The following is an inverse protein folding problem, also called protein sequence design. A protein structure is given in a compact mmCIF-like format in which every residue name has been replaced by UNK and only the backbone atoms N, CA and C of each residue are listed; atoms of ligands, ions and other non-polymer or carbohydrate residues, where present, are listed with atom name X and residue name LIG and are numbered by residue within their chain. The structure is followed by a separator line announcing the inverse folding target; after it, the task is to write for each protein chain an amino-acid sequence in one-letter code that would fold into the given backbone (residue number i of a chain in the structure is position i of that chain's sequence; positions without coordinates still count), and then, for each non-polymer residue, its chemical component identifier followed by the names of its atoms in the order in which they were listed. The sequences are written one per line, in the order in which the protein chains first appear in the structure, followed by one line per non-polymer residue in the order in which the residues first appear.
data_IF_763506695691
#
_entry.id   IF_763506695691
#
_cell.length_a   1.000
_cell.length_b   1.000
_cell.length_c   1.000
_cell.angle_alpha   90.00
_cell.angle_beta   90.00
_cell.angle_gamma   90.00
#
_symmetry.space_group_name_H-M   'P 1'
#
loop_
_entity.id
_entity.type
_entity.pdbx_description
1 polymer ?
#
# COMPACT_ATOMS: atom_id res chain seq x y z
N UNK A 1 -14.87 -25.88 -3.97
CA UNK A 1 -13.98 -24.84 -3.64
C UNK A 1 -12.88 -24.00 -4.43
N UNK A 2 -13.08 -22.85 -5.50
CA UNK A 2 -12.66 -22.73 -6.52
C UNK A 2 -12.07 -20.91 -5.94
N UNK A 3 -10.39 -21.00 -6.35
CA UNK A 3 -9.77 -19.81 -6.01
C UNK A 3 -10.21 -18.29 -6.49
N UNK A 4 -11.43 -18.51 -6.88
CA UNK A 4 -12.47 -17.30 -7.60
C UNK A 4 -13.63 -16.48 -6.88
N UNK A 5 -13.43 -16.42 -5.08
CA UNK A 5 -14.61 -15.49 -4.78
C UNK A 5 -14.46 -14.09 -4.69
N UNK A 6 -15.68 -13.83 -5.68
CA UNK A 6 -15.14 -12.35 -6.10
C UNK A 6 -14.98 -11.05 -4.87
N UNK A 7 -15.37 -11.43 -3.73
CA UNK A 7 -15.09 -10.63 -2.44
C UNK A 7 -14.06 -10.85 -1.96
N UNK A 8 -13.26 -11.80 -2.29
CA UNK A 8 -11.66 -11.69 -1.97
C UNK A 8 -11.14 -10.70 -2.51
N UNK A 9 -11.66 -10.84 -4.07
CA UNK A 9 -10.48 -9.59 -5.19
C UNK A 9 -11.04 -8.25 -4.56
N UNK A 10 -11.93 -8.11 -4.09
CA UNK A 10 -12.39 -6.75 -3.70
C UNK A 10 -12.10 -6.53 -2.63
N UNK A 11 -11.76 -6.89 -1.55
CA UNK A 11 -11.40 -6.58 -0.22
C UNK A 11 -9.88 -6.52 -0.42
N UNK A 12 -8.78 -7.11 -0.80
CA UNK A 12 -7.51 -7.18 -1.52
C UNK A 12 -7.27 -6.19 -2.56
N UNK A 13 -8.07 -6.05 -3.45
CA UNK A 13 -7.61 -4.90 -4.05
C UNK A 13 -8.23 -3.10 -3.27
N UNK A 14 -8.60 -3.16 -2.91
CA UNK A 14 -8.88 -2.15 -1.99
C UNK A 14 -7.55 -2.02 -0.72
N UNK A 15 -6.87 -2.47 -0.52
CA UNK A 15 -5.89 -2.40 0.69
C UNK A 15 -4.55 -2.37 0.24
N UNK A 16 -4.46 -2.60 -1.53
CA UNK A 16 -3.69 -2.49 -2.16
C UNK A 16 -3.60 -1.24 -3.01
N UNK A 17 -4.73 -0.66 -2.95
CA UNK A 17 -5.04 0.70 -3.46
C UNK A 17 -4.65 1.51 -2.67
N UNK A 18 -5.14 1.50 -1.16
CA UNK A 18 -4.78 2.05 -0.31
C UNK A 18 -3.12 2.20 -0.27
N UNK A 19 -2.34 1.52 -0.06
CA UNK A 19 -1.23 1.32 -0.31
C UNK A 19 -0.82 1.90 -0.65
N UNK A 20 -0.96 2.08 -2.59
CA UNK A 20 -0.34 3.22 -3.61
C UNK A 20 -0.61 4.36 -3.35
N UNK A 21 -1.91 4.42 -2.50
CA UNK A 21 -2.35 6.06 -2.41
C UNK A 21 -1.61 7.26 -1.35
N UNK A 22 -0.94 6.06 -0.33
CA UNK A 22 -0.21 6.23 0.88
C UNK A 22 1.32 6.68 -0.01
N UNK A 23 1.60 6.05 -0.65
CA UNK A 23 3.45 6.46 -1.57
C UNK A 23 2.92 7.14 -2.54
N UNK A 24 1.74 7.38 -3.17
CA UNK A 24 1.56 8.57 -4.03
C UNK A 24 1.55 10.21 -2.77
N UNK A 25 0.51 9.77 -1.77
CA UNK A 25 0.63 10.82 -0.82
C UNK A 25 1.85 11.36 -0.50
N UNK A 26 3.09 10.54 -0.14
CA UNK A 26 4.17 11.25 0.43
C UNK A 26 5.34 11.68 -0.96
N UNK A 27 4.99 10.86 -1.93
CA UNK A 27 5.26 11.25 -3.44
C UNK A 27 5.29 13.15 -3.27
N UNK A 28 3.76 12.89 -3.20
CA UNK A 28 3.50 14.37 -3.64
C UNK A 28 4.04 15.07 -2.47
N UNK A 29 4.03 15.23 -1.02
CA UNK A 29 4.38 16.15 -0.26
C UNK A 29 6.16 16.35 -0.38
N UNK A 30 6.78 15.15 -0.65
CA UNK A 30 8.37 15.18 -0.62
C UNK A 30 8.24 16.24 -2.20
N UNK A 31 8.01 16.24 -3.02
CA UNK A 31 7.91 17.01 -3.80
C UNK A 31 7.43 18.13 -3.95
N UNK A 32 6.17 18.80 -3.14
CA UNK A 32 5.50 19.69 -3.20
C UNK A 32 6.78 20.70 -1.96
N UNK A 33 6.99 19.54 -0.67
CA UNK A 33 8.55 20.29 0.31
C UNK A 33 9.67 21.12 -0.65
N UNK A 34 10.31 20.32 -1.51
CA UNK A 34 11.20 20.52 -2.46
C UNK A 34 11.07 21.31 -3.32
N UNK A 35 9.74 21.50 -3.92
CA UNK A 35 9.57 22.84 -5.07
C UNK A 35 9.75 24.04 -3.77
N UNK A 36 8.89 24.02 -2.88
CA UNK A 36 9.00 25.24 -1.90
C UNK A 36 9.86 25.64 -1.46
N UNK A 37 11.10 24.89 -0.97
CA UNK A 37 12.26 24.88 -0.54
C UNK A 37 13.59 25.28 -1.85
N UNK A 38 13.30 25.47 -3.13
CA UNK A 38 13.70 25.73 -4.36
C UNK A 38 14.76 26.70 -4.32
N UNK A 39 13.98 28.15 -3.80
CA UNK A 39 15.36 29.14 -4.05
C UNK A 39 16.20 28.87 -2.80
N UNK A 40 15.72 28.32 -1.05
CA UNK A 40 16.60 28.51 -0.60
C UNK A 40 17.54 27.49 -0.93
N UNK A 41 17.37 25.78 -1.29
CA UNK A 41 18.60 25.21 -1.47
C UNK A 41 19.49 25.70 -2.87
N UNK A 42 18.94 26.71 -3.73
CA UNK A 42 19.92 27.43 -4.64
C UNK A 42 20.89 28.53 -3.84
N UNK A 43 20.26 29.30 -2.88
CA UNK A 43 20.91 30.23 -2.10
C UNK A 43 21.81 29.50 -1.40
N UNK A 44 21.66 28.45 -1.18
CA UNK A 44 22.79 27.78 -0.46
C UNK A 44 24.00 26.41 -1.05
N UNK A 45 23.23 26.31 -2.84
CA UNK A 45 24.02 25.21 -3.61
C UNK A 45 23.81 23.77 -2.95
N UNK A 46 22.78 23.46 -1.99
CA UNK A 46 22.09 22.62 -1.57
C UNK A 46 21.28 21.24 -2.73
N UNK A 47 21.20 22.07 -3.72
CA UNK A 47 19.98 21.37 -4.34
C UNK A 47 20.27 20.23 -4.75
N UNK A 48 21.37 19.77 -5.48
CA UNK A 48 21.49 18.26 -5.81
C UNK A 48 21.58 17.73 -4.91
N UNK A 49 22.59 17.65 -3.36
CA UNK A 49 22.42 17.06 -3.08
C UNK A 49 20.80 16.74 -1.75
N UNK A 50 20.01 17.83 -1.67
CA UNK A 50 18.34 17.74 -1.11
C UNK A 50 17.80 16.67 -2.21
N UNK A 51 18.11 16.71 -3.47
CA UNK A 51 17.37 16.22 -4.52
C UNK A 51 17.93 14.54 -5.03
N UNK A 52 19.00 14.35 -4.10
CA UNK A 52 19.53 12.91 -3.71
C UNK A 52 18.90 12.31 -2.84
N UNK A 53 19.17 13.25 -1.52
CA UNK A 53 18.63 12.17 0.05
C UNK A 53 17.19 12.09 -0.47
N UNK A 54 16.26 13.00 -1.01
CA UNK A 54 14.67 12.98 -1.28
C UNK A 54 14.68 12.17 -2.04
N UNK A 55 15.01 12.04 -3.21
CA UNK A 55 14.79 10.59 -3.83
C UNK A 55 14.99 9.29 -3.14
N UNK A 56 16.25 9.65 -2.63
CA UNK A 56 16.84 8.17 -1.67
C UNK A 56 15.75 7.66 -0.64
N UNK A 57 14.90 8.85 -0.08
CA UNK A 57 14.20 8.33 0.83
C UNK A 57 12.92 7.89 0.19
N UNK A 58 12.43 8.55 -0.66
CA UNK A 58 11.28 8.82 -2.06
C UNK A 58 11.25 6.71 -2.22
N UNK A 59 13.16 6.46 -2.64
CA UNK A 59 13.35 5.23 -3.44
C UNK A 59 13.11 3.96 -2.90
N UNK A 60 13.35 4.43 -1.04
CA UNK A 60 13.28 3.15 -0.26
C UNK A 60 11.93 3.24 0.50
N UNK A 61 11.58 4.19 0.64
CA UNK A 61 10.04 3.97 1.08
C UNK A 61 8.78 3.13 -0.09
N UNK A 62 9.25 3.70 -1.23
CA UNK A 62 8.45 2.87 -2.22
C UNK A 62 8.92 1.65 -2.28
N UNK A 63 10.36 1.05 -2.57
CA UNK A 63 10.69 -0.50 -2.03
C UNK A 63 10.26 -1.32 -1.23
N UNK A 64 9.98 -0.66 0.03
CA UNK A 64 9.84 -1.32 1.42
C UNK A 64 8.03 -1.70 1.38
N UNK A 65 7.30 -0.19 0.35
CA UNK A 65 5.39 -1.06 0.61
C UNK A 65 5.63 -1.71 -0.69
N UNK A 66 6.38 -1.79 -2.03
CA UNK A 66 6.55 -2.95 -2.69
C UNK A 66 7.04 -4.43 -1.90
N UNK A 67 7.83 -4.35 -1.28
CA UNK A 67 8.08 -5.30 -0.65
C UNK A 67 6.95 -5.96 0.67
N UNK A 68 6.37 -4.73 1.05
CA UNK A 68 5.44 -5.39 1.79
C UNK A 68 4.34 -5.58 1.35
N UNK A 69 3.63 -5.41 0.02
CA UNK A 69 2.39 -5.72 -0.83
C UNK A 69 3.51 -7.45 -1.68
N UNK A 70 4.19 -7.32 -1.50
CA UNK A 70 4.63 -8.71 -2.19
C UNK A 70 5.07 -10.05 -1.19
N UNK A 71 5.15 -9.49 -0.14
CA UNK A 71 5.08 -10.52 0.78
C UNK A 71 3.70 -10.58 1.57
N UNK A 72 2.83 -9.77 1.53
CA UNK A 72 1.23 -10.10 1.58
C UNK A 72 0.72 -10.65 0.24
N UNK A 73 1.67 -11.19 -0.81
CA UNK A 73 0.71 -12.12 -2.11
C UNK A 73 0.65 -13.05 -1.54
N UNK A 74 2.32 -13.19 -1.26
CA UNK A 74 3.13 -14.55 -0.64
C UNK A 74 2.02 -15.23 0.89
N UNK A 75 1.81 -14.58 1.31
CA UNK A 75 1.35 -15.34 2.89
C UNK A 75 -0.33 -14.98 2.99
N UNK A 76 -1.28 -14.22 1.31
CA UNK A 76 -2.38 -14.26 1.34
C UNK A 76 -3.47 -15.58 1.25
N UNK A 77 -2.55 -16.39 0.90
CA UNK A 77 -3.48 -17.60 0.78
C UNK A 77 -3.75 -18.73 2.20
N UNK A 78 -2.83 -18.04 2.56
CA UNK A 78 -3.18 -18.76 4.41
C UNK A 78 -3.92 -17.81 5.46
N UNK A 79 -3.86 -16.75 5.19
CA UNK A 79 -4.95 -15.39 5.97
C UNK A 79 -5.83 -15.74 5.69
N UNK A 80 -6.14 -15.15 4.02
CA UNK A 80 -7.68 -15.15 4.06
C UNK A 80 -8.64 -16.36 3.99
N UNK A 81 -7.79 -17.22 3.70
CA UNK A 81 -8.63 -18.89 3.33
C UNK A 81 -9.54 -19.38 4.53
N UNK A 82 -8.96 -18.61 5.67
CA UNK A 82 -9.49 -18.64 7.09
C UNK A 82 -10.53 -18.14 7.68
N UNK A 83 -10.09 -16.36 7.51
CA UNK A 83 -11.67 -15.22 7.51
C UNK A 83 -12.41 -15.60 6.76
N UNK A 84 -12.35 -15.90 4.94
CA UNK A 84 -13.71 -16.59 4.42
C UNK A 84 -14.02 -17.99 4.83
N UNK A 85 -13.54 -18.78 5.36
CA UNK A 85 -14.48 -20.07 6.07
C UNK A 85 -15.43 -19.43 7.05
N UNK A 86 -14.99 -18.17 8.24
CA UNK A 86 -15.89 -18.32 9.35
C UNK A 86 -16.66 -17.60 8.46
N UNK A 87 -16.26 -16.45 7.83
CA UNK A 87 -17.46 -15.63 7.16
C UNK A 87 -18.37 -16.62 6.43
N UNK A 88 -18.16 -17.21 5.94
CA UNK A 88 -19.33 -18.46 5.30
C UNK A 88 -20.05 -18.79 6.04
N UNK A 89 -19.36 -19.65 7.27
CA UNK A 89 -20.12 -20.08 8.26
C UNK A 89 -21.26 -19.50 9.23
N UNK A 90 -20.67 -18.20 9.55
CA UNK A 90 -21.73 -17.25 9.98
C UNK A 90 -22.74 -17.15 8.97
N UNK A 91 -22.68 -16.98 7.67
CA UNK A 91 -23.46 -17.05 7.19
C UNK A 91 -24.37 -18.26 7.05
N UNK A 92 -23.79 -18.94 6.61
CA UNK A 92 -25.03 -20.76 7.04
C UNK A 92 -25.51 -20.58 7.97
N UNK A 93 -25.03 -20.25 9.29
CA UNK A 93 -25.68 -20.19 10.39
C UNK A 93 -26.66 -19.52 10.60
N UNK A 94 -26.41 -18.10 10.26
CA UNK A 94 -28.26 -17.07 9.93
C UNK A 94 -29.12 -17.74 9.15
N UNK A 95 -28.58 -18.75 7.61
CA UNK A 95 -29.26 -19.03 7.03
C UNK A 95 -30.50 -20.13 7.49
N UNK A 96 -29.78 -21.02 8.16
CA UNK A 96 -30.53 -22.05 8.91
C UNK A 96 -31.15 -21.45 10.21
N UNK A 97 -30.73 -20.23 10.79
CA UNK A 97 -31.14 -19.99 11.66
C UNK A 97 -32.68 -18.77 11.54
N UNK A 98 -33.24 -19.05 10.13
CA UNK A 98 -34.15 -18.44 9.53
C UNK A 98 -35.28 -19.45 8.67
#
# INVERSE_FOLDING_TARGET
MTEQDPRVRTMFGRDRAAAWIAVALVWATYAFVFWRMTDAFAATGLTAVMATLGGVVLFLNTAAVLALLRHYEEDKAAIYGADIYYLDRIAAERRVAR
#
